data_IF_103484587584
#
_entry.id   IF_103484587584
#
_cell.length_a   1.000
_cell.length_b   1.000
_cell.length_c   1.000
_cell.angle_alpha   90.00
_cell.angle_beta   90.00
_cell.angle_gamma   90.00
#
_symmetry.space_group_name_H-M   'P 1'
#
loop_
_entity.id
_entity.type
_entity.pdbx_description
1 polymer ?
#
# COMPACT_ATOMS: atom_id res chain seq x y z
N UNK A 1 -12.01 35.41 -16.25
CA UNK A 1 -11.67 34.33 -16.58
C UNK A 1 -10.81 33.05 -15.70
N UNK A 2 -11.95 32.25 -15.91
CA UNK A 2 -12.04 30.77 -14.91
C UNK A 2 -11.33 29.74 -15.48
N UNK A 3 -10.37 29.23 -14.92
CA UNK A 3 -9.02 28.12 -15.13
C UNK A 3 -9.43 26.60 -14.70
N UNK A 4 -10.70 26.19 -15.43
CA UNK A 4 -10.82 24.66 -15.01
C UNK A 4 -9.91 23.75 -14.55
N UNK A 5 -9.54 23.10 -13.67
CA UNK A 5 -8.66 21.81 -13.64
C UNK A 5 -9.36 21.03 -13.61
N UNK A 6 -8.41 20.39 -15.22
CA UNK A 6 -9.08 19.31 -15.52
C UNK A 6 -8.56 17.57 -14.44
N UNK A 7 -9.02 16.80 -14.12
CA UNK A 7 -8.28 16.10 -13.25
C UNK A 7 -9.14 14.75 -14.68
N UNK A 8 -7.80 14.02 -14.95
CA UNK A 8 -7.77 13.30 -15.90
C UNK A 8 -7.61 12.11 -15.20
N UNK A 9 -8.44 11.31 -14.93
CA UNK A 9 -8.44 9.91 -13.93
C UNK A 9 -8.96 8.88 -15.35
N UNK A 10 -7.74 8.22 -15.70
CA UNK A 10 -7.49 7.51 -16.95
C UNK A 10 -7.60 5.69 -16.13
N UNK A 11 -8.87 5.22 -16.50
CA UNK A 11 -8.44 3.58 -16.39
C UNK A 11 -8.25 2.79 -17.33
N UNK A 12 -7.58 2.09 -17.02
CA UNK A 12 -6.37 1.26 -18.01
C UNK A 12 -7.20 -0.22 -18.18
N UNK A 13 -7.08 -0.54 -19.27
CA UNK A 13 -7.81 -2.10 -19.44
C UNK A 13 -6.75 -2.34 -20.84
N UNK A 14 -6.45 -3.87 -20.43
CA UNK A 14 -5.37 -5.07 -21.51
C UNK A 14 -6.00 -5.97 -22.41
N UNK A 15 -5.92 -5.82 -23.47
CA UNK A 15 -6.50 -7.34 -24.35
C UNK A 15 -6.13 -8.11 -24.31
N UNK A 16 -5.99 -9.67 -24.14
CA UNK A 16 -4.89 -10.75 -24.32
C UNK A 16 -5.48 -11.53 -25.86
N UNK A 17 -5.05 -11.69 -26.47
CA UNK A 17 -5.20 -12.75 -27.89
C UNK A 17 -4.73 -14.12 -27.30
N UNK A 18 -5.69 -15.11 -27.82
CA UNK A 18 -5.21 -16.28 -27.43
C UNK A 18 -4.43 -16.88 -28.19
N UNK A 19 -3.41 -17.49 -27.70
CA UNK A 19 -2.09 -18.52 -28.37
C UNK A 19 -1.98 -19.32 -27.10
N UNK A 20 -1.61 -20.96 -27.18
CA UNK A 20 -1.30 -22.07 -26.41
C UNK A 20 -1.36 -21.61 -25.26
N UNK A 21 -2.45 -21.34 -24.64
CA UNK A 21 -2.48 -21.18 -23.04
C UNK A 21 -1.75 -22.19 -21.78
N UNK A 22 -0.45 -21.57 -22.02
CA UNK A 22 0.19 -21.82 -20.23
C UNK A 22 -1.03 -19.99 -19.45
N UNK A 23 -1.98 -20.74 -19.03
CA UNK A 23 -2.38 -19.23 -18.27
C UNK A 23 -1.97 -18.17 -18.08
N UNK A 24 -0.89 -17.57 -17.95
CA UNK A 24 -0.45 -16.03 -17.72
C UNK A 24 -1.11 -15.30 -17.12
N UNK A 25 -0.82 -14.87 -15.62
CA UNK A 25 -1.30 -14.03 -14.93
C UNK A 25 -0.70 -12.84 -15.01
N UNK A 26 -0.98 -11.90 -15.71
CA UNK A 26 -0.27 -10.11 -16.07
C UNK A 26 -1.18 -9.60 -15.05
N UNK A 27 -0.49 -9.03 -14.12
CA UNK A 27 -1.30 -7.72 -13.00
C UNK A 27 -0.35 -6.45 -13.36
N UNK A 28 -1.21 -5.44 -13.26
CA UNK A 28 -0.42 -4.25 -13.00
C UNK A 28 -0.49 -3.80 -11.77
N UNK A 29 1.03 -3.89 -10.98
CA UNK A 29 1.16 -3.92 -9.64
C UNK A 29 1.49 -2.21 -9.05
N UNK A 30 1.85 -1.59 -9.86
CA UNK A 30 1.65 0.22 -9.92
C UNK A 30 1.85 1.08 -10.95
N UNK A 31 1.50 1.68 -10.76
CA UNK A 31 1.81 3.03 -12.14
C UNK A 31 2.63 4.30 -11.10
N UNK A 32 3.43 4.39 -12.05
CA UNK A 32 4.10 5.96 -11.57
C UNK A 32 4.48 6.95 -12.26
N UNK A 33 3.26 7.77 -11.84
CA UNK A 33 3.25 9.43 -13.00
C UNK A 33 3.66 10.50 -12.17
N UNK A 34 4.95 10.06 -11.71
CA UNK A 34 5.87 11.02 -11.20
C UNK A 34 7.05 11.77 -11.96
N UNK A 35 7.02 11.27 -13.22
CA UNK A 35 7.44 11.79 -14.26
C UNK A 35 6.70 12.45 -15.64
N UNK A 36 5.43 12.41 -15.33
CA UNK A 36 4.52 12.94 -16.29
C UNK A 36 4.89 14.22 -16.86
N UNK A 37 4.81 14.94 -15.91
CA UNK A 37 4.67 16.62 -16.08
C UNK A 37 6.13 16.72 -16.43
N UNK A 38 7.11 16.09 -16.06
CA UNK A 38 8.73 16.51 -16.10
C UNK A 38 9.14 16.13 -17.73
N UNK A 39 8.44 14.82 -17.94
CA UNK A 39 8.81 14.10 -19.52
C UNK A 39 7.80 13.32 -20.19
N UNK A 40 6.70 13.78 -19.52
CA UNK A 40 5.95 12.87 -20.17
C UNK A 40 5.67 11.08 -20.17
N UNK A 41 6.27 10.83 -19.31
CA UNK A 41 6.83 9.63 -19.03
C UNK A 41 5.88 9.29 -17.61
N UNK A 42 5.55 7.58 -18.06
CA UNK A 42 4.78 7.10 -16.74
C UNK A 42 5.72 5.53 -16.86
N UNK A 43 5.96 5.31 -15.70
CA UNK A 43 7.03 3.93 -15.02
C UNK A 43 5.54 2.60 -14.69
N UNK A 44 5.57 1.95 -15.64
CA UNK A 44 4.30 1.04 -14.86
C UNK A 44 5.29 -0.67 -14.32
N UNK A 45 4.57 -0.98 -13.42
CA UNK A 45 5.51 -2.05 -12.55
C UNK A 45 4.30 -3.33 -12.94
N UNK A 46 5.13 -4.64 -13.22
CA UNK A 46 3.69 -5.28 -13.72
C UNK A 46 4.23 -6.73 -13.14
N UNK A 47 3.64 -7.57 -12.32
CA UNK A 47 3.53 -8.91 -11.98
C UNK A 47 3.01 -9.98 -12.94
N UNK A 48 4.17 -10.84 -13.55
CA UNK A 48 3.67 -11.84 -14.87
C UNK A 48 4.25 -13.27 -13.79
N UNK A 49 2.84 -13.81 -13.80
CA UNK A 49 3.12 -15.45 -13.00
C UNK A 49 2.28 -16.05 -14.10
N UNK A 50 3.10 -17.51 -14.53
CA UNK A 50 2.03 -18.65 -14.57
C UNK A 50 0.43 -18.91 -13.47
N UNK A 51 -0.05 -20.14 -13.72
CA UNK A 51 -1.22 -20.18 -13.16
C UNK A 51 -1.44 -21.34 -12.09
N UNK A 52 -0.12 -21.48 -11.72
CA UNK A 52 0.47 -21.65 -10.19
C UNK A 52 0.76 -20.61 -9.45
N UNK A 53 1.08 -19.15 -9.84
CA UNK A 53 1.86 -17.94 -9.31
C UNK A 53 3.03 -17.70 -9.31
N UNK A 54 3.78 -18.79 -10.06
CA UNK A 54 5.17 -18.60 -10.25
C UNK A 54 5.84 -17.44 -11.34
N UNK A 55 6.64 -16.21 -10.67
CA UNK A 55 6.99 -16.07 -11.87
C UNK A 55 7.77 -16.20 -13.06
N UNK A 56 7.11 -15.63 -13.87
CA UNK A 56 7.70 -16.00 -15.24
C UNK A 56 8.90 -14.80 -15.47
N UNK A 57 10.25 -15.86 -15.74
CA UNK A 57 11.48 -15.22 -16.22
C UNK A 57 12.04 -14.69 -17.35
N UNK A 58 11.11 -15.11 -18.57
CA UNK A 58 11.29 -15.33 -20.50
C UNK A 58 10.10 -14.90 -20.48
N UNK A 59 10.09 -13.64 -21.29
CA UNK A 59 9.07 -12.41 -21.40
C UNK A 59 9.66 -12.03 -22.83
N UNK A 60 9.00 -11.99 -23.89
CA UNK A 60 9.31 -11.69 -25.30
C UNK A 60 8.83 -9.95 -24.89
N UNK A 61 9.79 -8.68 -24.95
CA UNK A 61 8.94 -7.40 -24.80
C UNK A 61 8.47 -6.90 -26.11
N UNK A 62 8.33 -7.54 -26.97
CA UNK A 62 7.49 -7.09 -28.48
C UNK A 62 6.24 -8.08 -28.31
N UNK A 63 5.96 -8.57 -26.80
CA UNK A 63 4.40 -9.51 -27.13
C UNK A 63 3.30 -8.26 -25.84
N UNK A 64 4.37 -7.59 -25.53
CA UNK A 64 3.73 -6.64 -24.20
C UNK A 64 2.96 -5.16 -25.24
N UNK A 65 1.60 -4.96 -25.03
CA UNK A 65 1.14 -3.67 -25.29
C UNK A 65 0.48 -3.66 -24.66
N UNK A 66 0.93 -1.69 -24.69
CA UNK A 66 0.25 -1.07 -23.55
C UNK A 66 -0.66 -0.09 -23.87
N UNK A 67 -2.14 0.06 -22.95
CA UNK A 67 -3.07 0.88 -24.28
C UNK A 67 -3.66 1.56 -23.12
N UNK A 68 -3.95 2.79 -23.52
CA UNK A 68 -4.64 4.26 -22.59
C UNK A 68 -6.18 4.63 -23.46
N UNK A 69 -6.88 5.33 -22.29
CA UNK A 69 -7.73 5.54 -22.60
C UNK A 69 -7.90 7.40 -23.08
N UNK A 70 -8.81 7.74 -24.59
CA UNK A 70 -8.38 9.01 -24.93
C UNK A 70 -9.92 9.22 -25.09
N UNK A 71 -10.39 10.50 -25.41
CA UNK A 71 -11.45 10.72 -25.96
C UNK A 71 -11.57 10.58 -27.15
N UNK A 72 -12.38 9.36 -27.41
CA UNK A 72 -12.47 8.52 -28.62
C UNK A 72 -12.30 7.00 -28.83
N UNK A 73 -11.95 6.21 -27.33
CA UNK A 73 -11.26 5.20 -27.44
C UNK A 73 -10.12 4.97 -26.81
N UNK A 74 -9.74 3.70 -26.82
CA UNK A 74 -8.30 3.24 -26.64
C UNK A 74 -7.26 3.35 -27.31
N UNK A 75 -5.45 4.20 -26.99
CA UNK A 75 -5.18 4.10 -27.93
C UNK A 75 -3.54 3.63 -27.94
N UNK A 76 -3.10 2.97 -28.90
CA UNK A 76 -1.48 2.67 -28.06
C UNK A 76 -0.78 4.01 -27.45
N UNK A 77 0.17 3.14 -26.45
CA UNK A 77 0.75 3.86 -25.48
C UNK A 77 2.65 3.43 -26.04
N UNK A 78 3.32 3.94 -26.72
CA UNK A 78 4.59 3.59 -26.80
C UNK A 78 5.34 3.32 -25.71
N UNK A 79 6.10 2.20 -25.65
CA UNK A 79 6.84 1.32 -24.43
C UNK A 79 8.28 1.68 -25.26
N UNK A 80 8.95 2.77 -24.22
CA UNK A 80 10.24 3.46 -24.32
C UNK A 80 11.21 2.52 -23.58
N UNK A 81 11.23 1.18 -23.20
CA UNK A 81 11.84 0.53 -22.37
C UNK A 81 11.82 -0.51 -21.68
N UNK A 82 11.65 -2.08 -21.65
CA UNK A 82 11.46 -2.80 -20.63
C UNK A 82 12.46 -3.30 -19.50
N UNK A 83 12.60 -3.17 -18.45
CA UNK A 83 13.56 -3.50 -17.60
C UNK A 83 13.30 -5.05 -16.77
N UNK A 84 13.49 -6.29 -16.91
CA UNK A 84 13.26 -7.64 -16.28
C UNK A 84 14.09 -7.34 -15.20
N UNK A 85 13.03 -8.23 -13.67
CA UNK A 85 13.67 -8.20 -12.68
C UNK A 85 14.11 -6.61 -12.36
N UNK A 86 13.74 -5.51 -12.54
CA UNK A 86 14.20 -3.89 -12.22
C UNK A 86 13.53 -3.88 -10.56
N UNK A 87 12.97 -4.69 -9.85
CA UNK A 87 13.41 -4.64 -8.18
C UNK A 87 14.53 -4.79 -7.64
N UNK A 88 15.90 -5.10 -8.28
CA UNK A 88 17.11 -5.42 -8.27
C UNK A 88 18.06 -3.89 -8.14
N UNK A 89 17.35 -2.64 -9.24
CA UNK A 89 18.41 -1.64 -8.68
C UNK A 89 17.25 -0.60 -8.94
N UNK A 90 16.17 -0.43 -8.32
CA UNK A 90 15.38 0.69 -8.67
C UNK A 90 14.78 1.25 -6.78
N UNK A 91 14.97 1.69 -6.42
CA UNK A 91 15.26 1.99 -4.88
C UNK A 91 13.52 2.12 -4.44
N UNK A 92 12.95 1.14 -3.71
CA UNK A 92 11.53 1.14 -3.03
C UNK A 92 11.50 2.25 -2.28
N UNK A 93 10.82 2.62 -1.57
CA UNK A 93 10.01 3.70 -0.77
C UNK A 93 8.67 2.60 0.38
N UNK A 94 9.19 1.98 1.21
CA UNK A 94 8.47 1.82 2.12
C UNK A 94 7.66 2.95 3.45
N UNK A 95 6.34 2.71 3.24
CA UNK A 95 5.83 3.16 4.78
C UNK A 95 5.56 2.41 5.74
N UNK A 96 5.93 1.77 6.71
CA UNK A 96 5.13 0.76 7.54
C UNK A 96 3.88 1.52 8.56
N UNK A 97 2.83 0.81 8.43
CA UNK A 97 1.70 1.25 9.47
C UNK A 97 1.24 0.63 10.39
N UNK A 98 1.45 0.96 11.38
CA UNK A 98 0.99 0.21 12.15
C UNK A 98 -0.47 0.41 13.17
N UNK A 99 -1.10 -0.16 13.52
CA UNK A 99 -2.09 -0.34 14.33
C UNK A 99 -1.90 -0.16 15.87
N UNK A 100 -2.42 1.17 16.08
CA UNK A 100 -2.34 1.24 18.01
C UNK A 100 -3.24 1.37 18.43
N UNK A 101 -4.39 0.21 17.79
CA UNK A 101 -5.57 0.51 18.89
C UNK A 101 -5.64 -0.84 20.18
N UNK A 102 -6.53 -0.39 21.10
CA UNK A 102 -6.97 -1.31 22.00
C UNK A 102 -6.48 -3.06 21.97
N UNK A 103 -7.22 -3.54 20.54
CA UNK A 103 -7.15 -4.81 20.48
C UNK A 103 -5.57 -5.56 19.91
N UNK A 104 -5.13 -4.49 19.53
CA UNK A 104 -3.51 -4.94 19.15
C UNK A 104 -2.71 -5.25 19.85
N UNK A 105 -3.18 -4.87 21.92
CA UNK A 105 -2.21 -5.15 23.00
C UNK A 105 -3.18 -6.12 23.43
N UNK A 106 -3.80 -6.98 22.99
CA UNK A 106 -5.05 -8.63 23.36
C UNK A 106 -4.16 -9.03 22.83
N UNK A 107 -3.98 -10.70 23.32
CA UNK A 107 -3.23 -11.68 23.63
C UNK A 107 -3.67 -12.08 22.03
N UNK A 108 -2.08 -12.37 21.28
CA UNK A 108 -2.01 -13.51 19.56
C UNK A 108 -3.18 -14.83 20.51
N UNK A 109 -4.44 -14.80 19.36
CA UNK A 109 -4.96 -16.09 20.30
C UNK A 109 -4.32 -17.44 20.07
N UNK A 110 -5.11 -18.85 20.12
CA UNK A 110 -4.33 -19.90 20.35
C UNK A 110 -3.03 -20.36 21.11
N UNK A 111 -2.87 -19.64 22.14
CA UNK A 111 -1.85 -19.92 22.87
C UNK A 111 -0.09 -19.27 22.65
N UNK A 112 -0.28 -18.98 21.70
CA UNK A 112 0.59 -17.89 21.65
C UNK A 112 0.85 -16.69 22.80
N UNK A 113 2.45 -16.69 23.37
CA UNK A 113 2.84 -15.70 24.01
C UNK A 113 2.48 -14.35 23.73
N UNK A 114 2.69 -13.39 24.32
CA UNK A 114 2.47 -12.18 23.76
C UNK A 114 1.60 -11.46 23.18
N UNK A 115 1.06 -9.75 22.73
CA UNK A 115 0.24 -9.17 22.17
C UNK A 115 0.50 -9.24 20.75
N UNK A 116 -0.78 -8.71 19.50
CA UNK A 116 -0.38 -8.72 18.78
C UNK A 116 0.41 -7.35 18.08
N UNK A 117 0.56 -6.83 19.29
CA UNK A 117 1.50 -5.29 18.60
C UNK A 117 2.88 -5.70 19.24
N UNK A 118 3.38 -7.01 19.77
CA UNK A 118 4.69 -7.37 19.94
C UNK A 118 4.94 -8.05 19.02
N UNK A 119 4.10 -8.92 18.31
CA UNK A 119 4.69 -9.73 17.03
C UNK A 119 4.32 -8.80 15.86
N UNK A 120 3.38 -7.90 16.15
CA UNK A 120 3.59 -6.70 14.62
C UNK A 120 5.23 -6.01 14.74
N UNK A 121 5.79 -5.69 15.63
CA UNK A 121 7.08 -5.18 15.86
C UNK A 121 7.90 -5.74 15.66
N UNK A 122 7.85 -7.27 16.12
CA UNK A 122 8.95 -7.98 16.27
C UNK A 122 8.96 -8.42 14.53
N UNK A 123 7.94 -8.60 14.15
CA UNK A 123 8.06 -8.76 12.47
C UNK A 123 8.36 -7.39 11.88
N UNK A 124 7.91 -6.39 12.20
CA UNK A 124 8.63 -5.05 11.21
C UNK A 124 10.20 -4.98 11.58
N UNK A 125 10.54 -5.11 12.73
CA UNK A 125 12.50 -5.87 13.25
C UNK A 125 13.14 -6.50 11.89
N UNK A 126 12.36 -7.26 11.87
CA UNK A 126 12.70 -8.82 11.23
C UNK A 126 12.91 -8.11 9.81
N UNK A 127 11.76 -7.44 9.04
CA UNK A 127 11.59 -6.59 7.84
C UNK A 127 12.94 -5.59 7.77
N UNK A 128 13.24 -4.71 9.13
CA UNK A 128 14.33 -3.86 8.61
C UNK A 128 15.30 -4.44 8.47
N UNK A 129 15.68 -5.16 9.24
CA UNK A 129 16.73 -5.98 9.21
C UNK A 129 17.25 -6.54 7.59
N UNK A 130 16.08 -7.24 7.15
CA UNK A 130 16.59 -7.79 5.99
C UNK A 130 16.92 -6.75 4.74
N UNK A 131 16.32 -5.73 5.15
CA UNK A 131 16.37 -4.66 3.92
C UNK A 131 17.71 -3.63 4.21
N UNK A 132 18.23 -3.43 5.70
CA UNK A 132 19.63 -2.79 5.99
C UNK A 132 20.23 -2.60 4.81
N UNK A 133 21.11 -3.66 3.92
CA UNK A 133 21.53 -3.51 3.01
C UNK A 133 20.82 -3.29 2.04
N UNK A 134 20.03 -2.49 1.69
CA UNK A 134 19.05 -2.44 0.41
C UNK A 134 19.50 -0.79 -0.02
N UNK A 135 19.12 -0.34 -1.41
CA UNK A 135 18.63 0.94 -1.89
C UNK A 135 17.51 1.30 -1.18
N UNK A 136 16.95 1.20 -0.29
CA UNK A 136 15.21 1.07 0.23
C UNK A 136 14.98 2.11 0.64
N UNK A 137 14.46 3.07 0.98
CA UNK A 137 13.58 3.99 1.79
C UNK A 137 12.50 3.66 2.76
N UNK A 138 12.41 3.89 4.24
CA UNK A 138 11.44 3.39 4.99
C UNK A 138 11.49 4.87 6.27
N UNK A 139 10.11 4.29 6.22
CA UNK A 139 9.23 4.93 6.86
C UNK A 139 8.22 4.33 8.14
N UNK A 140 7.81 5.14 9.02
CA UNK A 140 6.60 4.30 10.42
C UNK A 140 5.69 4.72 10.60
N UNK A 141 4.71 5.19 10.71
CA UNK A 141 3.46 5.41 11.15
C UNK A 141 2.63 4.97 11.62
N UNK A 142 1.77 5.40 12.98
CA UNK A 142 1.20 4.76 13.78
C UNK A 142 -0.42 5.42 13.58
N UNK A 143 -1.47 4.54 13.81
CA UNK A 143 -2.75 5.11 13.96
C UNK A 143 -3.73 4.40 14.75
N UNK A 144 -5.16 4.90 15.23
CA UNK A 144 -5.83 4.77 16.00
C UNK A 144 -7.21 5.51 15.95
N UNK A 145 -7.38 6.24 16.42
CA UNK A 145 -8.38 7.71 16.62
C UNK A 145 -7.39 8.68 15.41
N UNK A 146 -6.22 8.71 15.45
CA UNK A 146 -5.73 9.58 14.78
C UNK A 146 -4.05 8.88 13.83
N UNK A 147 -3.78 9.66 13.29
CA UNK A 147 -2.80 9.06 11.94
C UNK A 147 -1.44 10.01 12.24
N UNK A 148 -0.54 9.43 13.54
CA UNK A 148 1.15 9.74 13.91
C UNK A 148 2.35 9.04 12.53
N UNK A 149 2.75 10.41 11.85
CA UNK A 149 3.90 9.92 11.55
C UNK A 149 5.19 10.01 12.39
N UNK A 150 6.15 8.49 12.73
CA UNK A 150 6.84 8.30 13.52
C UNK A 150 8.10 8.91 12.99
N UNK A 151 8.64 8.44 11.66
CA UNK A 151 9.92 8.67 10.74
C UNK A 151 9.21 9.09 9.04
N UNK A 152 9.42 10.45 8.07
CA UNK A 152 9.51 9.86 7.03
C UNK A 152 10.28 9.03 6.77
N UNK A 153 10.27 8.48 5.69
CA UNK A 153 11.03 7.48 4.74
C UNK A 153 12.21 7.93 4.62
N UNK A 154 13.02 7.43 5.11
CA UNK A 154 15.00 7.58 5.17
C UNK A 154 15.60 6.64 4.68
N UNK A 155 16.51 6.38 4.41
CA UNK A 155 17.58 5.51 4.36
C UNK A 155 18.39 5.42 5.67
N UNK A 156 18.31 5.90 6.40
CA UNK A 156 19.23 5.04 7.31
C UNK A 156 17.95 4.64 8.50
N UNK A 157 17.99 3.45 8.30
CA UNK A 157 17.03 2.20 9.51
C UNK A 157 17.28 2.47 10.90
N UNK A 158 18.20 2.96 11.38
CA UNK A 158 18.09 2.77 12.60
C UNK A 158 17.42 4.16 13.24
N UNK A 159 17.14 5.06 12.33
CA UNK A 159 16.31 6.39 12.71
C UNK A 159 14.84 5.66 13.33
N UNK A 160 14.35 4.88 11.94
CA UNK A 160 13.38 4.56 12.01
C UNK A 160 13.33 3.48 12.90
N UNK A 161 13.96 2.87 13.60
CA UNK A 161 14.06 1.37 14.63
C UNK A 161 14.14 2.77 16.10
N UNK A 162 14.55 4.12 16.24
CA UNK A 162 14.39 4.73 17.38
C UNK A 162 12.99 5.19 17.16
N UNK A 163 12.43 5.06 16.33
CA UNK A 163 10.87 5.93 16.29
C UNK A 163 10.20 4.86 16.58
N UNK A 164 10.06 3.43 16.19
CA UNK A 164 9.25 2.66 16.85
C UNK A 164 9.00 2.35 18.09
N UNK A 165 10.61 2.52 18.87
CA UNK A 165 10.61 2.00 20.13
C UNK A 165 9.82 3.20 21.11
N UNK A 166 8.98 4.26 20.96
CA UNK A 166 8.31 5.32 21.04
C UNK A 166 7.14 5.02 20.96
N UNK A 167 6.59 4.16 20.52
CA UNK A 167 5.54 3.55 20.48
C UNK A 167 4.57 2.71 21.67
N UNK A 168 3.92 4.04 22.39
CA UNK A 168 3.17 3.31 23.22
C UNK A 168 1.89 2.92 23.41
N UNK A 169 1.10 2.23 23.94
CA UNK A 169 -0.39 2.03 23.92
C UNK A 169 -1.29 3.06 24.25
N UNK A 170 -2.47 3.17 23.71
CA UNK A 170 -3.11 4.58 23.77
C UNK A 170 -3.83 4.37 25.34
N UNK A 171 -4.13 5.45 25.31
CA UNK A 171 -5.18 5.70 26.24
C UNK A 171 -6.50 4.80 25.96
N UNK A 172 -7.43 4.41 26.77
CA UNK A 172 -8.81 3.40 26.75
C UNK A 172 -9.57 4.64 25.68
N UNK A 173 -9.73 5.95 26.06
CA UNK A 173 -10.50 7.25 25.64
C UNK A 173 -9.83 7.10 23.48
N UNK A 174 -8.76 6.41 23.25
CA UNK A 174 -8.34 6.19 21.78
C UNK A 174 -8.50 5.22 21.23
N UNK A 175 -8.68 4.05 21.60
CA UNK A 175 -8.85 2.77 21.67
C UNK A 175 -10.07 2.72 20.52
N UNK A 176 -10.18 3.57 19.45
CA UNK A 176 -11.01 3.89 18.12
C UNK A 176 -9.95 3.57 16.77
N UNK A 177 -10.48 2.88 15.70
CA UNK A 177 -8.94 2.63 14.63
C UNK A 177 -10.25 3.21 13.35
N UNK A 178 -9.34 4.31 12.87
CA UNK A 178 -9.58 5.20 11.63
C UNK A 178 -9.06 4.65 10.69
N UNK A 179 -8.85 3.30 10.30
CA UNK A 179 -7.98 2.32 9.48
C UNK A 179 -8.62 3.12 8.07
N UNK A 180 -9.14 2.88 7.47
CA UNK A 180 -9.21 3.70 5.81
C UNK A 180 -8.90 5.24 5.94
N UNK A 181 -9.04 6.50 6.77
CA UNK A 181 -8.24 7.33 6.51
C UNK A 181 -6.83 7.04 7.16
N UNK A 182 -6.42 6.43 8.10
CA UNK A 182 -4.72 5.83 7.49
C UNK A 182 -4.00 5.33 6.72
N UNK A 183 -4.74 4.67 5.69
CA UNK A 183 -4.50 4.61 4.78
C UNK A 183 -4.19 5.47 3.63
N UNK A 184 -5.73 6.03 3.44
CA UNK A 184 -5.71 7.42 2.64
C UNK A 184 -4.31 8.59 3.31
N UNK A 185 -4.29 8.63 4.29
CA UNK A 185 -2.57 9.32 4.92
C UNK A 185 -1.34 8.57 4.69
N UNK A 186 -1.02 7.97 4.61
CA UNK A 186 0.06 6.94 4.64
C UNK A 186 0.20 7.32 3.19
N UNK A 187 -0.94 6.94 1.93
CA UNK A 187 -0.86 7.31 0.14
C UNK A 187 -0.61 8.48 0.19
N UNK A 188 -0.80 9.75 1.17
CA UNK A 188 -0.30 11.42 0.96
C UNK A 188 1.21 11.32 1.05
N UNK A 189 1.79 10.65 2.52
CA UNK A 189 3.14 10.69 3.03
C UNK A 189 4.02 10.04 1.71
N UNK A 190 3.77 9.21 1.33
CA UNK A 190 4.59 8.34 0.09
C UNK A 190 4.44 9.07 -1.13
N UNK A 191 3.43 9.90 -1.44
CA UNK A 191 2.64 10.68 -2.87
C UNK A 191 4.02 11.23 -3.21
N UNK A 192 4.83 12.00 -2.37
CA UNK A 192 6.13 12.66 -2.61
C UNK A 192 7.36 12.03 -2.68
N UNK A 193 7.60 11.02 -3.02
CA UNK A 193 8.56 9.73 -3.13
C UNK A 193 8.02 9.69 -4.71
N UNK A 194 9.52 9.30 -5.23
CA UNK A 194 9.25 8.64 -6.95
C UNK A 194 9.34 7.34 -6.71
N UNK A 195 9.11 6.66 -7.89
CA UNK A 195 9.54 4.96 -8.24
C UNK A 195 8.83 4.13 -7.90
N UNK A 196 9.25 3.16 -6.81
CA UNK A 196 8.44 1.94 -6.33
C UNK A 196 7.85 2.34 -4.93
N UNK A 197 6.75 2.26 -4.98
CA UNK A 197 5.88 2.45 -3.03
C UNK A 197 5.15 1.69 -2.81
N UNK A 198 5.52 1.30 -1.50
CA UNK A 198 4.47 0.44 -0.47
C UNK A 198 3.96 1.00 0.70
N UNK A 199 2.61 0.85 1.05
CA UNK A 199 2.09 0.91 2.65
C UNK A 199 2.29 -0.70 2.71
N UNK A 200 2.60 -0.87 3.78
CA UNK A 200 3.03 -2.27 4.35
C UNK A 200 1.70 -1.88 6.33
N UNK A 201 0.79 -2.63 6.06
CA UNK A 201 0.05 -1.91 7.21
C UNK A 201 0.03 -3.52 8.18
N UNK A 202 -0.27 -3.11 9.34
CA UNK A 202 -0.09 -4.15 10.25
C UNK A 202 -1.30 -3.53 11.27
N UNK A 203 -1.95 -4.68 10.90
CA UNK A 203 -3.53 -4.68 11.60
C UNK A 203 -4.30 -5.58 11.90
N UNK A 204 -4.81 -5.75 12.85
CA UNK A 204 -5.99 -6.55 13.11
C UNK A 204 -7.66 -6.01 11.94
N UNK A 205 -7.58 -5.53 11.02
CA UNK A 205 -8.48 -5.18 9.80
C UNK A 205 -9.89 -4.54 11.04
N UNK A 206 -9.81 -4.22 11.99
CA UNK A 206 -10.67 -3.61 12.32
C UNK A 206 -10.96 -1.85 11.80
N UNK A 207 -12.14 -1.49 11.20
CA UNK A 207 -12.22 -0.42 11.18
C UNK A 207 -13.49 0.40 11.85
N UNK A 208 -13.37 0.95 12.96
CA UNK A 208 -14.15 1.70 14.15
C UNK A 208 -13.71 3.29 14.33
N UNK A 209 -14.66 4.09 13.22
CA UNK A 209 -14.39 4.67 13.03
C UNK A 209 -14.93 6.02 14.74
N UNK A 210 -14.45 6.74 15.04
CA UNK A 210 -14.47 7.66 16.14
C UNK A 210 -15.49 8.27 16.45
N UNK A 211 -15.67 9.52 15.48
CA UNK A 211 -17.49 10.31 15.07
C UNK A 211 -18.16 8.97 14.91
N UNK A 212 -18.74 7.96 14.18
CA UNK A 212 -19.70 6.85 14.30
C UNK A 212 -20.19 6.28 15.76
N UNK A 213 -19.12 6.04 16.40
CA UNK A 213 -19.23 5.61 17.90
C UNK A 213 -19.38 6.37 18.85
N UNK A 214 -18.65 7.39 18.87
CA UNK A 214 -18.73 8.69 20.20
C UNK A 214 -19.57 9.26 20.19
N UNK A 215 -20.13 9.70 18.69
CA UNK A 215 -21.00 11.16 18.46
C UNK A 215 -20.03 12.21 18.79
N UNK A 216 -19.03 12.13 18.48
CA UNK A 216 -18.21 13.57 19.06
C UNK A 216 -17.32 13.87 17.75
N UNK A 217 -16.56 15.09 17.43
CA UNK A 217 -15.80 15.31 16.32
C UNK A 217 -14.72 14.67 16.49
N UNK A 218 -14.23 13.86 15.44
CA UNK A 218 -12.08 13.60 15.16
C UNK A 218 -11.77 14.59 15.52
N UNK A 219 -10.39 14.88 15.98
CA UNK A 219 -9.81 15.98 16.20
C UNK A 219 -9.02 16.44 15.08
N UNK A 220 -9.00 14.98 13.75
CA UNK A 220 -8.31 15.21 12.77
C UNK A 220 -9.55 15.36 11.44
N UNK A 221 -10.37 14.69 11.37
CA UNK A 221 -10.94 14.52 10.30
C UNK A 221 -12.59 15.32 10.54
N UNK A 222 -13.15 15.59 11.65
CA UNK A 222 -14.25 16.32 12.46
C UNK A 222 -15.10 14.92 11.99
N UNK A 223 -16.19 14.83 11.62
CA UNK A 223 -17.18 14.44 11.10
C UNK A 223 -17.41 13.90 9.96
N UNK A 224 -16.01 13.83 9.14
CA UNK A 224 -15.92 13.09 7.91
C UNK A 224 -15.60 11.42 8.44
N UNK A 225 -16.75 10.39 7.37
CA UNK A 225 -16.05 8.98 7.84
C UNK A 225 -15.37 8.64 6.28
N UNK A 226 -14.45 8.14 6.50
CA UNK A 226 -13.44 7.27 5.17
C UNK A 226 -13.99 6.05 4.90
N UNK A 227 -13.97 5.89 3.89
CA UNK A 227 -14.83 4.21 3.17
C UNK A 227 -13.54 3.25 2.76
N UNK A 228 -13.54 2.21 2.36
CA UNK A 228 -12.67 1.64 1.51
C UNK A 228 -12.31 2.10 0.57
N UNK A 229 -13.11 3.08 -0.84
CA UNK A 229 -13.04 3.54 -1.97
C UNK A 229 -12.06 4.73 -1.53
N UNK A 230 -12.38 5.47 -0.69
CA UNK A 230 -11.63 6.61 -0.76
C UNK A 230 -10.18 6.07 -0.50
N UNK A 231 -9.58 5.61 -0.21
CA UNK A 231 -8.46 4.95 0.84
C UNK A 231 -7.73 4.05 -1.24
N UNK A 232 -8.32 3.52 -1.53
CA UNK A 232 -8.06 2.85 -3.09
C UNK A 232 -7.98 3.51 -3.77
N UNK A 233 -8.88 4.73 -4.17
CA UNK A 233 -8.69 5.85 -5.18
C UNK A 233 -7.69 6.23 -4.72
N UNK A 234 -6.73 6.72 -3.35
CA UNK A 234 -6.00 7.44 -3.60
C UNK A 234 -4.66 6.61 -3.44
N UNK A 235 -4.62 5.42 -3.04
CA UNK A 235 -3.53 4.52 -3.64
C UNK A 235 -3.00 4.35 -5.13
N UNK A 236 -4.26 4.18 -5.88
CA UNK A 236 -4.34 3.56 -7.37
C UNK A 236 -3.99 5.43 -8.13
N UNK A 237 -4.42 6.53 -7.71
CA UNK A 237 -4.21 8.08 -7.89
C UNK A 237 -2.88 8.33 -8.01
N UNK A 238 -1.91 7.72 -7.02
CA UNK A 238 -0.88 8.02 -6.03
C UNK A 238 0.80 6.94 -6.94
N UNK A 239 -0.53 6.05 -7.13
CA UNK A 239 0.80 4.92 -7.74
C UNK A 239 1.48 4.15 -6.37
N UNK A 240 0.50 3.59 -5.43
CA UNK A 240 0.91 3.06 -4.23
C UNK A 240 0.11 1.65 -4.19
N UNK A 241 1.31 1.04 -4.10
CA UNK A 241 0.57 -0.85 -3.65
C UNK A 241 0.54 -0.82 -2.32
N UNK A 242 -0.32 -1.46 -1.74
CA UNK A 242 -0.65 -1.61 -0.36
C UNK A 242 -0.83 -3.50 -0.35
N UNK A 243 0.36 -3.59 0.93
CA UNK A 243 0.16 -4.81 1.76
C UNK A 243 -0.32 -4.71 3.39
N UNK A 244 -1.11 -5.70 3.03
CA UNK A 244 -1.37 -5.92 4.13
C UNK A 244 -1.53 -7.16 5.38
N UNK A 245 -0.84 -7.02 6.39
CA UNK A 245 -0.39 -8.05 7.46
C UNK A 245 -1.51 -8.12 8.24
N UNK A 246 -2.38 -8.93 8.35
CA UNK A 246 -3.57 -9.36 9.61
C UNK A 246 -3.25 -9.94 10.38
N UNK A 247 -3.76 -9.73 11.66
CA UNK A 247 -3.37 -10.10 12.98
C UNK A 247 -4.91 -10.77 13.75
N UNK A 248 -5.96 -10.57 12.77
CA UNK A 248 -7.07 -11.37 13.55
C UNK A 248 -7.31 -12.36 12.76
N UNK A 249 -8.49 -13.13 13.56
CA UNK A 249 -8.58 -14.45 12.49
C UNK A 249 -9.86 -14.30 11.92
N UNK A 250 -11.01 -12.88 12.01
CA UNK A 250 -11.90 -12.73 10.74
C UNK A 250 -10.99 -11.46 9.94
N UNK A 251 -11.14 -11.63 8.59
CA UNK A 251 -10.57 -10.64 7.74
C UNK A 251 -11.33 -10.10 7.63
N UNK A 252 -11.06 -8.49 7.43
CA UNK A 252 -12.02 -7.84 6.50
C UNK A 252 -11.86 -7.43 5.14
N UNK A 253 -12.90 -8.04 4.10
CA UNK A 253 -12.88 -8.08 3.26
C UNK A 253 -12.57 -6.92 2.35
N UNK A 254 -12.88 -6.13 3.48
CA UNK A 254 -12.35 -4.25 2.21
C UNK A 254 -11.01 -4.31 2.34
N UNK A 255 -10.36 -4.70 3.51
CA UNK A 255 -8.78 -4.61 3.50
C UNK A 255 -8.11 -5.23 2.48
N UNK A 256 -9.01 -6.59 2.20
CA UNK A 256 -8.23 -7.57 1.11
C UNK A 256 -8.61 -6.77 0.03
N UNK A 257 -9.39 -6.57 -0.51
CA UNK A 257 -10.09 -5.89 -1.54
C UNK A 257 -9.16 -4.71 -2.31
N UNK A 258 -8.99 -3.45 -1.20
CA UNK A 258 -8.29 -2.16 -1.56
C UNK A 258 -6.79 -3.19 -1.93
N UNK A 259 -6.63 -4.11 -0.92
CA UNK A 259 -4.68 -4.42 -1.15
C UNK A 259 -4.58 -5.05 -2.41
N UNK A 260 -5.54 -5.98 -2.86
CA UNK A 260 -5.38 -6.57 -4.04
C UNK A 260 -5.39 -5.66 -5.37
N UNK A 261 -6.64 -4.87 -4.93
CA UNK A 261 -6.91 -3.73 -6.63
C UNK A 261 -5.82 -2.47 -6.18
N UNK A 262 -5.29 -2.24 -5.54
CA UNK A 262 -3.50 -1.48 -5.46
C UNK A 262 -2.84 -2.44 -5.64
N UNK A 263 -3.23 -3.46 -6.43
CA UNK A 263 -1.62 -4.13 -6.50
C UNK A 263 -0.76 -4.96 -5.67
N UNK A 264 -1.54 -5.22 -4.37
CA UNK A 264 -0.64 -5.79 -3.11
C UNK A 264 -1.45 -7.13 -2.79
N UNK A 265 -1.37 -7.37 -1.91
CA UNK A 265 -1.97 -8.43 -0.92
C UNK A 265 -2.08 -8.30 0.56
N UNK A 266 -2.78 -9.39 1.31
CA UNK A 266 -2.79 -9.66 2.39
C UNK A 266 -2.49 -10.82 2.67
N UNK A 267 -1.42 -11.39 3.93
CA UNK A 267 -0.84 -11.72 4.64
C UNK A 267 -1.42 -12.05 5.98
N UNK A 268 -1.86 -13.30 6.54
CA UNK A 268 -2.16 -13.56 8.01
C UNK A 268 -1.02 -13.84 8.87
N UNK A 269 -1.28 -13.18 9.84
CA UNK A 269 0.54 -13.59 10.40
C UNK A 269 0.02 -14.92 12.06
N UNK A 270 -1.50 -14.92 11.60
CA UNK A 270 -1.82 -16.41 12.48
C UNK A 270 -2.08 -17.89 12.03
N UNK A 271 -2.31 -17.85 10.59
CA UNK A 271 -1.83 -19.00 9.83
C UNK A 271 -0.99 -19.98 9.27
#
# INVERSE_FOLDING_TARGET
MKMKKLFLTGMFMIAVMPGMLIAQNLTITQIDSGRLLETSRIDCFLSLTDKEGIPLTTIDPGEIRIQHEKQGGMSPAEILSIVKNGASDTAMTFLLVIDNSGSMYDPVGHGEQGSRMEHALKAVYAFLDEIKSSKARVGAAVFNTRYTLLSKPVKDIMAVEEALKRITKPDKKESYTELYYAITRAADDLSRYRGRKAVILLSDGENYPYFKKSGKPNPETGTALYKPEDSLDRLIKDGITLYGINFSLKKDPSLSRISVESGGTVFDALT
#
